data_IF_645956760083
#
_entry.id   IF_645956760083
#
_cell.length_a   1.000
_cell.length_b   1.000
_cell.length_c   1.000
_cell.angle_alpha   90.00
_cell.angle_beta   90.00
_cell.angle_gamma   90.00
#
_symmetry.space_group_name_H-M   'P 1'
#
loop_
_entity.id
_entity.type
_entity.pdbx_description
1 polymer ?
#
# COMPACT_ATOMS: atom_id res chain seq x y z
N UNK A 1 8.88 -0.40 20.11
CA UNK A 1 8.26 0.32 19.07
C UNK A 1 6.81 0.37 19.29
N UNK A 2 5.96 1.28 19.01
CA UNK A 2 4.88 1.48 19.50
C UNK A 2 3.86 1.19 17.83
N UNK A 3 2.70 0.74 17.89
CA UNK A 3 1.90 0.56 16.23
C UNK A 3 1.61 2.09 15.41
N UNK A 4 2.20 3.34 16.06
CA UNK A 4 1.67 4.41 15.86
C UNK A 4 3.17 4.64 15.19
N UNK A 5 4.08 4.56 15.66
CA UNK A 5 5.53 4.57 15.17
C UNK A 5 5.82 3.64 13.99
N UNK A 6 5.63 2.24 13.94
CA UNK A 6 5.83 1.64 13.16
C UNK A 6 4.88 2.02 12.08
N UNK A 7 3.66 2.62 11.66
CA UNK A 7 2.80 3.32 10.94
C UNK A 7 3.53 4.12 9.91
N UNK A 8 4.03 5.28 10.71
CA UNK A 8 4.82 6.14 10.34
C UNK A 8 6.05 5.76 9.86
N UNK A 9 7.09 4.83 9.51
CA UNK A 9 7.97 4.80 8.88
C UNK A 9 7.10 3.71 8.05
N UNK A 10 6.33 3.00 7.78
CA UNK A 10 5.64 1.96 7.14
C UNK A 10 5.15 3.68 6.01
N UNK A 11 4.39 4.30 6.33
CA UNK A 11 3.89 5.53 5.66
C UNK A 11 5.43 6.10 5.08
N UNK A 12 6.39 6.21 5.23
CA UNK A 12 7.59 7.36 4.75
C UNK A 12 7.97 5.78 3.64
N UNK A 13 7.83 5.22 3.99
CA UNK A 13 8.63 4.13 2.55
C UNK A 13 7.50 4.15 1.41
N UNK A 14 6.13 3.98 1.73
CA UNK A 14 5.16 4.17 0.55
C UNK A 14 5.42 5.08 0.23
N UNK A 15 5.43 6.53 0.67
CA UNK A 15 5.52 8.19 0.33
C UNK A 15 6.74 8.08 -0.61
N UNK A 16 7.68 7.28 -0.39
CA UNK A 16 8.99 7.28 -1.10
C UNK A 16 8.84 6.53 -2.72
N UNK A 17 7.96 5.53 -2.09
CA UNK A 17 8.02 4.59 -3.34
C UNK A 17 7.13 5.34 -4.85
N UNK A 18 5.58 5.85 -3.96
CA UNK A 18 5.08 6.37 -5.01
C UNK A 18 5.38 7.49 -5.57
N UNK A 19 6.19 8.74 -4.69
CA UNK A 19 7.52 9.67 -5.75
C UNK A 19 8.33 8.93 -6.86
N UNK A 20 8.68 7.96 -6.49
CA UNK A 20 9.81 7.23 -7.57
C UNK A 20 8.81 6.55 -8.90
N UNK A 21 7.89 5.61 -8.45
CA UNK A 21 6.97 5.00 -9.38
C UNK A 21 5.82 4.77 -9.69
N UNK A 22 4.65 6.32 -9.29
CA UNK A 22 3.70 6.56 -9.80
C UNK A 22 3.79 7.12 -11.21
N UNK A 23 4.35 7.28 -12.03
CA UNK A 23 4.28 7.76 -13.11
C UNK A 23 4.37 6.39 -13.87
N UNK A 24 5.10 4.91 -13.28
CA UNK A 24 5.05 3.78 -13.88
C UNK A 24 4.13 2.93 -13.82
N UNK A 25 3.28 2.85 -12.74
CA UNK A 25 2.15 2.65 -12.54
C UNK A 25 0.95 2.92 -12.27
N UNK A 26 0.63 4.35 -11.94
CA UNK A 26 -0.24 4.63 -12.05
C UNK A 26 -1.32 5.81 -13.19
N UNK A 27 -1.95 5.89 -13.57
CA UNK A 27 -2.80 6.32 -14.36
C UNK A 27 -2.75 7.23 -13.88
N UNK A 28 -2.98 8.67 -14.85
CA UNK A 28 -2.84 10.37 -14.28
C UNK A 28 -4.05 10.60 -13.65
N UNK A 29 -5.28 10.63 -13.33
CA UNK A 29 -6.00 10.63 -12.90
C UNK A 29 -5.88 10.29 -11.07
N UNK A 30 -5.68 9.14 -10.99
CA UNK A 30 -5.62 9.16 -9.81
C UNK A 30 -4.34 9.67 -9.00
N UNK A 31 -3.32 9.50 -10.11
CA UNK A 31 -2.11 10.15 -9.37
C UNK A 31 -1.65 11.62 -9.02
N UNK A 32 -2.67 11.72 -9.75
CA UNK A 32 -2.56 13.90 -9.76
C UNK A 32 -3.40 14.20 -8.06
N UNK A 33 -4.42 13.61 -8.63
CA UNK A 33 -5.79 13.88 -7.23
C UNK A 33 -5.92 12.88 -6.07
N UNK A 34 -5.29 11.80 -6.07
CA UNK A 34 -5.39 10.94 -5.03
C UNK A 34 -4.07 10.52 -4.38
N UNK A 35 -3.29 11.02 -4.37
CA UNK A 35 -2.21 10.87 -4.17
C UNK A 35 -2.21 10.38 -2.28
N UNK A 36 -2.66 11.33 -1.70
CA UNK A 36 -2.78 10.71 -0.28
C UNK A 36 -3.94 9.53 -0.14
N UNK A 37 -4.84 9.16 -0.41
CA UNK A 37 -5.63 8.17 -0.58
C UNK A 37 -4.73 6.91 -0.62
N UNK A 38 -3.93 7.31 -2.16
CA UNK A 38 -3.19 6.14 -2.59
C UNK A 38 -2.29 5.96 -1.35
N UNK A 39 -1.22 6.26 -0.99
CA UNK A 39 -0.27 6.41 -0.25
C UNK A 39 -1.05 5.77 1.56
N UNK A 40 -2.34 6.16 2.00
CA UNK A 40 -3.08 5.54 3.29
C UNK A 40 -3.17 4.35 2.78
N UNK A 41 -3.76 3.81 1.32
CA UNK A 41 -4.06 2.57 1.11
C UNK A 41 -2.88 1.50 1.26
N UNK A 42 -1.75 1.64 0.37
CA UNK A 42 -0.07 1.07 0.36
C UNK A 42 -0.02 1.19 1.63
N UNK A 43 -0.16 2.07 3.17
CA UNK A 43 0.57 1.81 3.93
C UNK A 43 -0.31 0.69 4.56
N UNK A 44 -1.53 1.03 4.54
CA UNK A 44 -2.08 -0.36 5.21
C UNK A 44 -2.36 -1.92 4.55
N UNK A 45 -1.74 -2.02 3.07
CA UNK A 45 -1.08 -3.45 2.80
C UNK A 45 0.19 -3.87 3.06
N UNK A 46 0.83 -3.03 3.25
CA UNK A 46 2.28 -2.86 3.84
C UNK A 46 2.18 -3.34 5.57
N UNK A 47 1.43 -2.74 6.16
CA UNK A 47 1.58 -3.24 7.38
C UNK A 47 0.69 -4.62 7.91
N UNK A 48 -0.62 -4.94 6.39
CA UNK A 48 -1.50 -6.35 6.53
C UNK A 48 -0.29 -7.17 6.09
N UNK A 49 0.85 -6.84 5.64
CA UNK A 49 2.02 -7.99 5.12
C UNK A 49 2.87 -8.63 6.05
N UNK A 50 3.31 -6.95 6.25
CA UNK A 50 4.61 -7.38 7.76
C UNK A 50 3.70 -7.16 8.54
N UNK A 51 2.90 -7.27 9.08
CA UNK A 51 1.96 -7.53 10.50
C UNK A 51 3.04 -6.41 11.35
N UNK A 52 2.47 -5.22 11.45
CA UNK A 52 2.89 -4.32 12.09
C UNK A 52 2.21 -3.00 11.63
N UNK A 53 2.20 -2.18 12.57
CA UNK A 53 1.48 -0.67 12.74
C UNK A 53 -0.21 -1.15 12.71
N UNK A 54 -0.74 -0.49 12.18
CA UNK A 54 -2.57 -0.84 12.23
C UNK A 54 -2.75 -1.27 10.64
N UNK A 55 -2.83 -2.97 10.79
CA UNK A 55 -3.40 -3.86 9.47
C UNK A 55 -3.97 -3.25 8.80
N UNK A 56 -4.93 -3.18 7.33
CA UNK A 56 -5.78 -2.75 6.53
C UNK A 56 -7.02 -3.59 6.81
N UNK A 57 -7.94 -3.15 6.25
CA UNK A 57 -9.61 -4.01 6.06
C UNK A 57 -9.30 -4.51 5.23
N UNK A 58 -10.84 -5.36 4.31
CA UNK A 58 -10.82 -6.36 3.57
C UNK A 58 -9.83 -6.42 2.02
N UNK A 59 -10.29 -5.16 1.86
CA UNK A 59 -9.35 -4.80 0.33
C UNK A 59 -7.92 -5.24 0.60
N UNK A 60 -6.87 -4.52 1.47
CA UNK A 60 -5.71 -4.84 2.10
C UNK A 60 -5.68 -5.83 1.87
N UNK A 61 -6.36 -6.82 2.64
CA UNK A 61 -5.86 -8.30 3.30
C UNK A 61 -6.21 -8.95 1.52
N UNK A 62 -6.99 -8.76 0.87
CA UNK A 62 -6.86 -9.40 -0.18
C UNK A 62 -5.87 -9.49 -1.48
N UNK A 63 -5.50 -8.07 -1.15
CA UNK A 63 -4.02 -7.96 -2.14
C UNK A 63 -3.51 -8.86 -1.39
N UNK A 64 -2.58 -8.72 -0.54
CA UNK A 64 -1.54 -9.31 1.00
C UNK A 64 -2.20 -10.57 0.26
N UNK A 65 -3.07 -11.50 0.29
CA UNK A 65 -3.59 -12.98 0.29
C UNK A 65 -3.23 -13.12 -1.06
N UNK A 66 -3.27 -12.24 -2.12
CA UNK A 66 -2.80 -12.54 -3.58
C UNK A 66 -4.15 -13.12 -4.23
N UNK A 67 -5.35 -12.80 -3.45
CA UNK A 67 -6.36 -13.07 -4.17
C UNK A 67 -6.93 -11.63 -5.13
N UNK A 68 -6.77 -12.00 -6.35
CA UNK A 68 -7.25 -11.20 -7.15
C UNK A 68 -8.39 -10.85 -7.63
N UNK A 69 -9.95 -11.33 -7.70
CA UNK A 69 -11.08 -11.26 -7.66
C UNK A 69 -11.71 -10.54 -6.49
N UNK A 70 -11.76 -11.04 -5.19
CA UNK A 70 -11.27 -9.98 -3.79
C UNK A 70 -10.99 -9.25 -3.81
N UNK A 71 -9.71 -8.77 -4.43
CA UNK A 71 -9.37 -7.05 -4.75
C UNK A 71 -9.75 -6.96 -5.26
N UNK A 72 -10.24 -7.01 -6.59
CA UNK A 72 -11.44 -6.48 -7.14
C UNK A 72 -12.63 -5.92 -7.15
N UNK A 73 -13.28 -7.02 -6.08
CA UNK A 73 -14.52 -6.71 -5.46
C UNK A 73 -14.80 -6.07 -4.42
N UNK A 74 -13.30 -5.79 -3.70
CA UNK A 74 -13.62 -5.02 -2.13
C UNK A 74 -12.64 -3.67 -2.43
N UNK A 75 -12.29 -3.51 -3.62
CA UNK A 75 -11.65 -2.08 -4.22
C UNK A 75 -12.79 -0.91 -3.93
N UNK A 76 -12.40 -0.01 -4.03
CA UNK A 76 -13.13 1.47 -3.97
C UNK A 76 -13.01 1.93 -5.44
N UNK A 77 -13.75 3.13 -5.54
CA UNK A 77 -13.48 3.02 -7.51
C UNK A 77 -11.99 3.87 -7.93
N UNK A 78 -11.23 4.56 -6.71
CA UNK A 78 -10.15 5.12 -6.70
C UNK A 78 -9.17 3.67 -6.89
N UNK A 79 -9.63 2.76 -5.68
CA UNK A 79 -8.58 1.47 -5.39
C UNK A 79 -8.11 0.53 -6.93
N UNK A 80 -9.42 0.04 -7.84
CA UNK A 80 -9.35 -0.53 -8.68
C UNK A 80 -8.62 0.24 -10.16
N UNK A 81 -7.98 1.27 -9.68
CA UNK A 81 -7.42 1.78 -10.90
C UNK A 81 -5.80 1.75 -10.79
N UNK A 82 -5.75 1.31 -8.97
CA UNK A 82 -3.94 1.56 -8.55
C UNK A 82 -3.66 0.41 -8.00
N UNK A 83 -4.79 -1.09 -8.07
CA UNK A 83 -4.12 -2.29 -7.93
C UNK A 83 -2.61 -2.45 -8.46
N UNK A 84 -2.56 -2.39 -9.56
CA UNK A 84 -1.10 -2.72 -10.18
C UNK A 84 -0.08 -2.29 -9.65
N UNK A 85 -0.01 -0.32 -9.27
CA UNK A 85 0.64 0.06 -8.41
C UNK A 85 1.01 -1.03 -6.81
N UNK A 86 -0.22 -1.17 -6.32
CA UNK A 86 -0.14 -1.87 -5.24
C UNK A 86 0.87 -3.21 -4.75
N UNK A 87 0.34 -3.93 -6.18
CA UNK A 87 1.20 -5.13 -6.11
C UNK A 87 2.50 -4.96 -6.29
N UNK A 88 3.12 -3.98 -7.35
CA UNK A 88 4.48 -3.35 -7.09
C UNK A 88 4.90 -3.24 -6.22
N UNK A 89 4.12 -2.29 -5.57
CA UNK A 89 4.80 -2.17 -4.02
C UNK A 89 5.18 -3.03 -3.33
N UNK A 90 4.13 -4.25 -3.24
CA UNK A 90 4.21 -5.10 -2.21
C UNK A 90 5.36 -6.27 -2.52
N UNK A 91 5.44 -6.24 -4.09
CA UNK A 91 6.71 -6.90 -4.33
C UNK A 91 7.81 -6.45 -4.18
N UNK A 92 7.85 -4.91 -4.49
CA UNK A 92 9.36 -4.68 -4.76
C UNK A 92 10.00 -3.90 -3.30
N UNK A 93 9.11 -3.95 -2.68
CA UNK A 93 9.60 -3.25 -0.98
C UNK A 93 9.65 -4.22 0.04
N UNK A 94 10.85 -4.46 0.55
CA UNK A 94 11.03 -5.44 1.67
C UNK A 94 11.07 -4.27 3.14
N UNK A 95 10.53 -5.08 3.95
CA UNK A 95 10.32 -4.25 5.20
C UNK A 95 12.09 -3.69 5.71
N UNK A 96 11.59 -2.52 6.36
CA UNK A 96 12.93 -1.80 6.94
C UNK A 96 13.80 -2.99 8.03
N UNK A 97 14.84 -2.55 8.45
CA UNK A 97 15.22 -3.87 9.24
C UNK A 97 14.92 -3.14 10.81
N UNK A 98 14.87 -2.02 11.11
CA UNK A 98 13.89 -1.22 12.10
C UNK A 98 12.81 -2.00 12.53
N UNK A 99 11.95 -2.69 11.96
CA UNK A 99 10.80 -3.04 11.79
C UNK A 99 10.29 -4.47 12.60
N UNK A 100 12.00 -5.04 11.51
CA UNK A 100 11.92 -6.99 11.56
C UNK A 100 13.22 -7.06 12.84
N UNK A 101 12.95 -6.96 14.01
CA UNK A 101 13.60 -7.23 15.14
C UNK A 101 13.64 -8.73 16.23
#
# INVERSE_FOLDING_TARGET
>A
MNPEEQQDIVRAVVSDYFDKYADKYLPLYPKLTEKEHIINIGTSILCTKWKVGYPGGSFAKAVVDNNLSESFGRADEINVHCIRFYLMLMYNVGAPTSLVQ
#
